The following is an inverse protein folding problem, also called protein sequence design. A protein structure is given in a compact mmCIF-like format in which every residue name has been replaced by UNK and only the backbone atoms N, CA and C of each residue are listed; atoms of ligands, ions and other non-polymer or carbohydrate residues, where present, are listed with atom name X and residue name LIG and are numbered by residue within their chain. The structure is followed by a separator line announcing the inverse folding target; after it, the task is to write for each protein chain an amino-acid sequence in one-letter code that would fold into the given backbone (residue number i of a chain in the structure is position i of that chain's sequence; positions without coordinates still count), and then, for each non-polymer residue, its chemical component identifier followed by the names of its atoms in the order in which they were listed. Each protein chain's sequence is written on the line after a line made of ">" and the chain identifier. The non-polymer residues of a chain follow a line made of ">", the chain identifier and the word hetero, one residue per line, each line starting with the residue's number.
data_IF_249805264398
#
_entry.id   IF_249805264398
#
_cell.length_a   1.000
_cell.length_b   1.000
_cell.length_c   1.000
_cell.angle_alpha   90.00
_cell.angle_beta   90.00
_cell.angle_gamma   90.00
#
_symmetry.space_group_name_H-M   'P 1'
#
loop_
_entity.id
_entity.type
_entity.pdbx_description
1 polymer ?
#
# COMPACT_ATOMS: atom_id res chain seq x y z
N UNK A 1 19.69 -26.96 74.23
CA UNK A 1 17.80 -27.24 73.34
C UNK A 1 17.05 -25.67 74.03
N UNK A 2 16.36 -25.35 73.07
CA UNK A 2 15.53 -24.39 73.03
C UNK A 2 13.87 -24.37 72.70
N UNK A 3 12.95 -24.03 73.89
CA UNK A 3 11.64 -24.39 73.49
C UNK A 3 10.92 -22.74 73.72
N UNK A 4 9.83 -22.43 72.28
CA UNK A 4 9.48 -21.29 71.93
C UNK A 4 8.05 -22.16 71.85
N UNK A 5 7.49 -23.12 71.90
CA UNK A 5 6.02 -23.37 71.71
C UNK A 5 5.13 -22.13 72.64
N UNK A 6 3.50 -22.74 72.14
CA UNK A 6 3.05 -21.23 72.41
C UNK A 6 3.04 -20.22 72.66
N UNK A 7 3.99 -19.48 72.14
CA UNK A 7 3.87 -18.21 72.35
C UNK A 7 3.67 -16.86 70.92
N UNK A 8 2.98 -17.59 70.11
CA UNK A 8 2.68 -16.26 68.77
C UNK A 8 3.31 -15.81 68.19
N UNK A 9 4.70 -16.47 68.05
CA UNK A 9 5.58 -16.44 66.91
C UNK A 9 5.10 -16.10 65.46
N UNK A 10 5.37 -15.13 64.88
CA UNK A 10 5.15 -15.42 63.74
C UNK A 10 6.25 -15.49 62.11
N UNK A 11 7.58 -14.98 63.31
CA UNK A 11 8.84 -15.42 62.40
C UNK A 11 9.79 -16.01 63.24
N UNK A 12 10.79 -16.66 63.12
CA UNK A 12 11.73 -16.91 64.25
C UNK A 12 13.00 -15.64 63.48
N UNK A 13 13.09 -14.72 62.66
CA UNK A 13 14.03 -13.97 61.84
C UNK A 13 14.67 -13.76 63.54
N UNK A 14 14.34 -13.54 64.86
CA UNK A 14 14.92 -13.08 65.44
C UNK A 14 16.01 -13.20 65.82
N UNK A 15 16.41 -14.58 65.85
CA UNK A 15 17.63 -15.72 65.55
C UNK A 15 18.40 -15.54 64.33
N UNK A 16 18.44 -14.44 63.64
CA UNK A 16 19.33 -14.95 62.63
C UNK A 16 20.37 -14.44 62.95
N UNK A 17 21.74 -14.61 62.78
CA UNK A 17 23.05 -14.10 62.95
C UNK A 17 22.79 -14.48 64.43
N UNK A 18 22.58 -15.17 65.50
CA UNK A 18 22.55 -16.23 66.41
C UNK A 18 23.52 -16.97 66.75
N UNK A 19 24.00 -17.72 65.35
CA UNK A 19 25.16 -18.99 65.72
C UNK A 19 24.92 -19.49 66.52
N UNK A 20 23.95 -20.31 67.52
CA UNK A 20 24.15 -21.23 68.49
C UNK A 20 24.59 -22.89 67.93
N UNK A 21 25.93 -22.83 68.07
CA UNK A 21 26.51 -24.07 67.97
C UNK A 21 26.07 -25.49 69.15
N UNK A 22 25.45 -25.00 70.00
CA UNK A 22 24.98 -25.97 71.09
C UNK A 22 23.49 -26.54 70.97
N UNK A 23 22.85 -25.45 69.86
CA UNK A 23 21.53 -26.39 69.79
C UNK A 23 21.06 -27.63 69.08
N UNK A 24 20.68 -28.72 69.69
CA UNK A 24 20.55 -29.85 69.12
C UNK A 24 18.77 -29.97 68.97
N UNK A 25 18.37 -29.15 69.48
CA UNK A 25 16.99 -29.53 69.57
C UNK A 25 16.24 -28.23 69.60
N UNK A 26 15.31 -27.95 68.82
CA UNK A 26 14.43 -26.58 68.56
C UNK A 26 12.83 -26.81 68.67
N UNK A 27 12.12 -26.22 69.52
CA UNK A 27 10.80 -26.48 69.71
C UNK A 27 10.20 -25.70 69.26
N UNK A 28 9.53 -25.52 68.45
CA UNK A 28 8.88 -24.03 68.03
C UNK A 28 6.89 -24.44 67.67
N UNK A 29 6.55 -25.18 68.53
CA UNK A 29 5.32 -26.01 67.98
C UNK A 29 4.28 -25.35 68.13
N UNK A 30 2.61 -24.76 67.84
CA UNK A 30 1.83 -24.14 68.37
C UNK A 30 1.95 -22.43 68.36
N UNK A 31 2.46 -22.49 67.23
CA UNK A 31 2.68 -20.92 67.37
C UNK A 31 1.97 -20.16 65.44
N UNK A 32 2.41 -19.06 65.04
CA UNK A 32 1.71 -18.36 63.89
C UNK A 32 2.87 -18.49 62.48
N UNK A 33 3.76 -19.36 62.42
CA UNK A 33 4.90 -19.13 61.32
C UNK A 33 4.30 -19.35 60.34
N UNK A 34 4.36 -18.67 59.24
CA UNK A 34 4.09 -18.89 58.09
C UNK A 34 4.95 -19.02 56.92
N UNK A 35 6.46 -19.00 57.34
CA UNK A 35 7.42 -19.06 55.95
C UNK A 35 8.84 -19.65 57.22
N UNK A 36 9.54 -20.39 56.82
CA UNK A 36 10.75 -20.87 57.25
C UNK A 36 11.58 -20.48 56.73
N UNK A 37 12.48 -19.39 57.10
CA UNK A 37 14.02 -18.86 56.26
C UNK A 37 15.05 -19.53 56.59
N UNK A 38 15.72 -19.69 55.39
CA UNK A 38 17.13 -20.72 54.95
C UNK A 38 18.32 -19.75 55.88
N UNK A 39 18.06 -18.91 56.05
CA UNK A 39 19.23 -18.21 57.13
C UNK A 39 18.68 -17.89 58.27
N UNK A 40 18.26 -18.69 59.05
CA UNK A 40 17.20 -18.79 60.28
C UNK A 40 17.66 -20.21 60.74
N UNK A 41 17.57 -20.90 59.60
CA UNK A 41 18.29 -22.44 59.94
C UNK A 41 19.35 -22.40 59.72
N UNK A 42 20.39 -21.55 58.96
CA UNK A 42 21.62 -22.03 59.31
C UNK A 42 22.25 -21.32 59.93
N UNK A 43 21.40 -20.44 61.20
CA UNK A 43 22.27 -20.19 62.46
C UNK A 43 22.15 -21.45 63.36
N UNK A 44 21.89 -22.27 62.88
CA UNK A 44 21.97 -23.56 64.07
C UNK A 44 22.53 -24.50 63.48
N UNK A 45 23.68 -24.62 63.45
CA UNK A 45 24.70 -25.69 62.35
C UNK A 45 24.51 -26.64 63.21
N UNK A 46 24.01 -27.13 64.36
CA UNK A 46 24.35 -28.64 64.79
C UNK A 46 22.70 -28.62 65.25
N UNK A 47 21.70 -28.51 64.54
CA UNK A 47 20.42 -28.48 64.76
C UNK A 47 20.44 -30.57 64.33
N UNK A 48 19.44 -31.04 65.18
CA UNK A 48 19.33 -32.83 64.96
C UNK A 48 17.48 -32.51 65.23
N UNK A 49 17.30 -32.30 65.59
CA UNK A 49 16.01 -32.02 65.87
C UNK A 49 14.73 -30.36 65.74
N UNK A 50 13.82 -30.60 64.81
CA UNK A 50 13.45 -29.02 64.33
C UNK A 50 11.54 -29.48 64.66
N UNK A 51 10.84 -29.19 65.58
CA UNK A 51 9.37 -29.49 66.04
C UNK A 51 8.65 -27.87 65.23
N UNK A 52 7.65 -28.42 64.59
CA UNK A 52 7.16 -27.08 63.45
C UNK A 52 5.51 -27.26 64.02
N UNK A 53 4.93 -28.54 64.20
CA UNK A 53 3.94 -28.48 64.70
C UNK A 53 2.57 -27.74 64.91
N UNK A 54 1.48 -27.05 64.51
CA UNK A 54 0.70 -26.50 64.80
C UNK A 54 0.93 -25.39 64.40
N UNK A 55 1.66 -24.94 63.24
CA UNK A 55 2.41 -23.43 62.68
C UNK A 55 1.13 -23.36 61.37
N UNK A 56 0.87 -22.29 61.17
CA UNK A 56 0.06 -21.66 60.08
C UNK A 56 1.45 -21.33 58.65
N UNK A 57 1.86 -22.97 58.06
CA UNK A 57 2.67 -22.78 57.31
C UNK A 57 2.28 -22.35 56.13
N UNK A 58 3.02 -21.67 54.87
CA UNK A 58 2.74 -21.38 53.69
C UNK A 58 2.48 -22.32 52.35
N UNK A 59 2.39 -22.65 51.76
CA UNK A 59 2.65 -24.06 50.37
C UNK A 59 2.49 -23.03 48.92
N UNK A 60 2.94 -22.11 48.81
CA UNK A 60 3.48 -21.08 48.28
C UNK A 60 5.29 -21.47 47.82
N UNK A 61 5.95 -20.90 46.64
CA UNK A 61 7.22 -20.88 46.49
C UNK A 61 8.13 -20.52 47.51
N UNK A 62 7.33 -19.13 48.59
CA UNK A 62 8.33 -18.99 49.65
C UNK A 62 8.96 -20.25 50.86
N UNK A 63 8.59 -21.46 50.73
CA UNK A 63 8.48 -22.18 51.77
C UNK A 63 8.66 -23.66 50.48
N UNK A 64 9.35 -23.21 49.32
CA UNK A 64 9.95 -24.47 48.43
C UNK A 64 11.58 -24.71 48.98
N UNK A 65 12.14 -24.02 48.95
CA UNK A 65 13.54 -23.98 49.93
C UNK A 65 13.04 -25.00 50.83
N UNK A 66 12.98 -24.71 51.85
CA UNK A 66 12.12 -25.68 52.98
C UNK A 66 11.90 -26.94 52.95
N UNK A 67 10.99 -27.05 51.61
CA UNK A 67 10.45 -28.41 51.40
C UNK A 67 11.40 -29.09 51.07
N UNK A 68 12.45 -28.87 49.67
CA UNK A 68 12.91 -29.40 49.49
C UNK A 68 14.42 -29.45 50.58
N UNK A 69 14.87 -28.99 51.50
CA UNK A 69 15.80 -29.42 52.84
C UNK A 69 15.17 -30.48 53.69
N UNK A 70 13.77 -30.18 54.04
CA UNK A 70 13.22 -31.31 54.70
C UNK A 70 13.49 -32.74 54.22
N UNK A 71 13.63 -32.91 52.94
CA UNK A 71 13.46 -34.17 51.92
C UNK A 71 14.95 -34.12 51.83
N UNK A 72 16.00 -33.65 51.65
CA UNK A 72 17.41 -33.93 51.29
C UNK A 72 18.22 -33.32 52.67
N UNK A 73 18.10 -33.08 53.80
CA UNK A 73 18.81 -33.24 54.54
C UNK A 73 18.75 -33.88 55.39
N UNK A 74 20.10 -34.35 55.38
CA UNK A 74 20.65 -35.79 56.48
C UNK A 74 20.99 -35.35 58.08
N UNK A 75 21.21 -34.21 58.05
CA UNK A 75 21.47 -33.38 59.80
C UNK A 75 21.10 -33.36 60.34
N UNK A 76 19.46 -33.14 59.81
CA UNK A 76 18.21 -32.50 60.90
C UNK A 76 16.76 -33.30 60.19
N UNK A 77 15.90 -33.61 61.50
CA UNK A 77 15.14 -34.48 61.41
C UNK A 77 13.56 -33.26 61.76
N UNK A 78 13.01 -32.96 60.91
CA UNK A 78 11.50 -32.68 61.05
C UNK A 78 10.97 -33.16 61.85
N UNK A 79 10.31 -32.93 62.91
CA UNK A 79 9.69 -34.00 63.67
C UNK A 79 8.30 -34.32 62.55
N UNK A 80 7.53 -35.41 62.59
CA UNK A 80 6.44 -35.63 62.34
C UNK A 80 6.30 -35.01 60.82
N UNK A 81 7.61 -34.67 59.75
CA UNK A 81 7.37 -34.11 58.45
C UNK A 81 6.50 -33.73 57.66
N UNK A 82 5.90 -35.54 57.57
CA UNK A 82 5.09 -35.53 56.65
C UNK A 82 3.13 -35.31 57.14
N UNK A 83 3.66 -34.75 58.67
CA UNK A 83 2.14 -34.38 59.20
C UNK A 83 1.91 -32.48 58.64
N UNK A 84 3.11 -32.15 58.58
CA UNK A 84 2.77 -30.85 58.28
C UNK A 84 1.83 -30.50 57.52
N UNK A 85 0.69 -29.91 57.97
CA UNK A 85 0.33 -29.02 56.93
C UNK A 85 -0.10 -27.63 56.06
N UNK A 86 -0.71 -27.27 55.34
CA UNK A 86 -0.57 -25.71 54.57
C UNK A 86 -1.72 -25.40 55.38
N UNK A 87 -1.76 -23.98 55.74
CA UNK A 87 -2.76 -23.11 55.77
C UNK A 87 -2.93 -22.08 55.18
N UNK A 88 -1.79 -21.43 53.97
CA UNK A 88 -2.54 -20.71 52.64
C UNK A 88 -1.42 -21.60 51.77
N UNK A 89 -2.03 -21.04 50.36
CA UNK A 89 -2.98 -20.32 50.15
C UNK A 89 -4.43 -21.13 50.79
N UNK A 90 -5.62 -20.46 50.56
CA UNK A 90 -6.76 -21.00 51.31
C UNK A 90 -7.45 -22.20 49.96
N UNK A 91 -6.73 -22.47 49.09
CA UNK A 91 -6.91 -23.33 47.72
C UNK A 91 -5.95 -24.82 48.66
N UNK A 92 -5.42 -24.49 49.12
CA UNK A 92 -4.21 -25.65 49.40
C UNK A 92 -4.59 -26.08 51.31
N UNK A 93 -5.10 -25.35 51.93
CA UNK A 93 -5.44 -25.51 53.50
C UNK A 93 -6.14 -26.85 53.52
N UNK A 94 -5.06 -27.35 54.33
CA UNK A 94 -4.65 -29.09 55.03
C UNK A 94 -4.16 -29.82 54.00
N UNK A 95 -3.48 -29.69 52.89
CA UNK A 95 -3.28 -30.34 51.85
C UNK A 95 -1.56 -30.78 52.98
N UNK A 96 -1.09 -31.35 52.73
CA UNK A 96 0.52 -31.48 53.48
C UNK A 96 1.37 -31.06 52.50
N UNK A 97 2.27 -30.05 53.42
CA UNK A 97 3.72 -29.58 52.69
C UNK A 97 4.40 -30.07 52.08
N UNK A 98 4.66 -31.32 52.29
CA UNK A 98 5.47 -32.27 51.53
C UNK A 98 5.22 -32.23 49.65
N UNK A 99 3.40 -32.29 49.67
CA UNK A 99 2.85 -32.48 48.70
C UNK A 99 3.08 -31.70 47.34
N UNK A 100 3.63 -29.72 48.06
CA UNK A 100 3.84 -29.02 47.10
C UNK A 100 4.93 -29.45 45.90
N UNK A 101 4.64 -28.97 44.65
CA UNK A 101 5.37 -29.19 43.63
C UNK A 101 6.60 -28.10 43.16
N UNK A 102 7.73 -28.21 44.08
CA UNK A 102 8.66 -27.24 43.69
C UNK A 102 9.12 -26.80 42.40
N UNK A 103 9.37 -27.74 41.67
CA UNK A 103 9.48 -27.64 40.31
C UNK A 103 8.69 -26.75 39.56
N UNK A 104 8.03 -26.07 39.76
CA UNK A 104 6.97 -25.09 39.36
C UNK A 104 7.44 -23.45 39.68
N UNK A 105 8.51 -23.50 40.56
CA UNK A 105 8.17 -22.02 41.48
C UNK A 105 10.00 -21.72 40.66
N UNK A 106 10.58 -22.75 39.74
CA UNK A 106 12.05 -22.69 38.67
C UNK A 106 11.28 -21.57 38.02
N UNK A 107 11.62 -20.38 37.57
CA UNK A 107 11.34 -19.55 36.47
C UNK A 107 12.71 -19.62 35.50
N UNK A 108 12.71 -20.34 34.26
CA UNK A 108 13.94 -20.58 33.59
C UNK A 108 14.13 -19.52 32.41
N UNK A 109 14.97 -18.18 33.23
CA UNK A 109 15.28 -17.32 33.07
C UNK A 109 16.54 -17.23 31.31
N UNK A 110 16.80 -18.87 31.04
CA UNK A 110 17.59 -18.62 30.22
C UNK A 110 16.37 -18.94 28.65
N UNK A 111 15.12 -19.76 29.07
CA UNK A 111 14.32 -19.94 27.77
C UNK A 111 14.05 -18.44 27.84
N UNK A 112 13.43 -17.17 28.23
CA UNK A 112 13.40 -16.19 27.72
C UNK A 112 14.18 -15.44 27.16
N UNK A 113 15.77 -15.40 27.59
CA UNK A 113 17.52 -15.16 26.81
C UNK A 113 17.39 -15.54 25.29
N UNK A 114 16.73 -16.91 25.15
CA UNK A 114 16.61 -17.61 24.42
C UNK A 114 15.80 -17.14 23.08
N UNK A 115 14.12 -16.65 23.55
CA UNK A 115 13.64 -16.29 22.58
C UNK A 115 14.04 -14.86 21.96
N UNK A 116 14.12 -14.01 23.20
CA UNK A 116 14.52 -12.43 22.57
C UNK A 116 16.01 -12.77 21.86
N UNK A 117 16.77 -13.26 21.76
CA UNK A 117 18.34 -13.47 21.23
C UNK A 117 17.97 -13.86 19.70
N UNK A 118 16.92 -15.13 19.49
CA UNK A 118 16.69 -16.10 18.12
C UNK A 118 15.37 -14.53 17.81
N UNK A 119 15.18 -14.13 18.10
CA UNK A 119 13.81 -13.21 17.20
C UNK A 119 14.58 -11.74 16.69
N UNK A 120 15.66 -11.38 17.43
CA UNK A 120 16.74 -10.16 17.19
C UNK A 120 17.33 -10.77 16.15
N UNK A 121 18.14 -12.11 16.04
CA UNK A 121 18.62 -12.55 14.53
C UNK A 121 18.15 -12.85 13.72
N UNK A 122 16.61 -13.01 13.57
CA UNK A 122 15.76 -13.08 12.40
C UNK A 122 15.07 -11.55 12.38
N UNK A 123 14.69 -10.88 12.84
CA UNK A 123 15.00 -9.12 12.57
C UNK A 123 15.79 -8.75 11.62
N UNK A 124 17.09 -8.92 12.06
CA UNK A 124 18.50 -8.49 11.33
C UNK A 124 18.91 -9.03 9.99
N UNK A 125 18.18 -10.33 9.57
CA UNK A 125 18.51 -11.06 8.79
C UNK A 125 17.51 -10.57 7.54
N UNK A 126 16.27 -10.65 8.49
CA UNK A 126 14.97 -10.30 7.00
C UNK A 126 15.20 -8.83 6.63
N UNK A 127 15.87 -7.43 7.68
CA UNK A 127 16.43 -6.37 7.46
C UNK A 127 17.16 -6.12 6.30
N UNK A 128 18.33 -7.04 6.33
CA UNK A 128 19.48 -7.32 5.22
C UNK A 128 19.02 -7.65 4.09
N UNK A 129 18.11 -8.89 3.89
CA UNK A 129 17.93 -9.24 2.79
C UNK A 129 16.78 -8.20 2.14
N UNK A 130 15.81 -7.75 2.73
CA UNK A 130 15.03 -6.75 1.90
C UNK A 130 15.83 -5.51 2.02
N UNK A 131 16.67 -5.19 2.49
CA UNK A 131 17.58 -3.91 2.46
C UNK A 131 18.15 -4.39 0.57
N UNK A 132 18.95 -5.36 0.53
CA UNK A 132 19.66 -5.48 -0.51
C UNK A 132 19.09 -6.17 -1.75
N UNK A 133 17.93 -6.90 -1.31
CA UNK A 133 17.13 -6.87 -2.67
C UNK A 133 16.07 -5.66 -2.86
N UNK A 134 15.52 -5.01 -1.89
CA UNK A 134 14.42 -4.16 -2.32
C UNK A 134 15.36 -2.43 -2.71
N UNK A 135 16.60 -2.23 -2.53
CA UNK A 135 17.24 -1.25 -2.65
C UNK A 135 17.43 -0.46 -4.02
N UNK A 136 17.84 -1.59 -5.31
CA UNK A 136 17.65 -1.34 -6.41
C UNK A 136 16.25 -1.11 -6.86
N UNK A 137 15.45 -1.80 -6.74
CA UNK A 137 13.50 -1.44 -6.96
C UNK A 137 13.43 -0.35 -6.67
N UNK A 138 13.70 0.06 -5.21
CA UNK A 138 13.18 1.37 -4.53
C UNK A 138 13.55 2.68 -5.44
N UNK A 139 15.13 2.69 -5.96
CA UNK A 139 15.62 3.62 -6.54
C UNK A 139 15.15 3.68 -7.86
N UNK A 140 14.68 2.42 -8.65
CA UNK A 140 14.46 2.47 -10.17
C UNK A 140 12.84 3.49 -10.07
N UNK A 141 12.36 2.52 -8.98
CA UNK A 141 11.02 3.23 -8.72
C UNK A 141 10.85 4.74 -8.45
N UNK A 142 11.45 5.44 -7.82
CA UNK A 142 12.07 6.69 -7.36
C UNK A 142 12.44 7.41 -8.87
N UNK A 143 12.90 7.00 -9.67
CA UNK A 143 13.50 7.93 -10.88
C UNK A 143 12.32 7.66 -11.92
N UNK A 144 11.32 6.57 -11.85
CA UNK A 144 10.52 6.59 -13.06
C UNK A 144 9.17 7.24 -12.28
N UNK A 145 9.14 7.33 -11.04
CA UNK A 145 8.05 8.50 -10.57
C UNK A 145 8.71 9.65 -10.76
N UNK A 146 9.78 9.87 -10.70
CA UNK A 146 10.27 11.41 -10.89
C UNK A 146 10.13 11.83 -12.32
N UNK A 147 10.20 10.83 -13.44
CA UNK A 147 10.19 11.01 -14.62
C UNK A 147 8.63 10.97 -14.76
N UNK A 148 7.81 10.49 -14.34
CA UNK A 148 6.37 10.54 -14.77
C UNK A 148 5.61 11.77 -14.18
N UNK A 149 6.46 12.52 -13.23
CA UNK A 149 5.58 13.38 -12.65
C UNK A 149 6.05 14.50 -13.50
N UNK A 150 7.31 14.53 -14.06
CA UNK A 150 8.42 15.85 -15.17
C UNK A 150 7.37 15.66 -15.90
N UNK A 151 7.37 14.70 -16.34
CA UNK A 151 6.32 14.67 -17.98
C UNK A 151 4.56 15.31 -18.12
N UNK A 152 4.24 14.54 -16.82
CA UNK A 152 2.86 14.99 -16.61
C UNK A 152 2.93 16.98 -16.42
N UNK A 153 3.86 17.25 -15.73
CA UNK A 153 4.07 18.78 -15.31
C UNK A 153 4.33 19.36 -16.81
N UNK A 154 5.00 18.93 -17.59
CA UNK A 154 5.42 19.30 -19.11
C UNK A 154 4.04 19.60 -19.90
N UNK A 155 3.07 18.27 -20.04
CA UNK A 155 1.84 18.46 -20.90
C UNK A 155 0.54 19.15 -19.76
N UNK A 156 1.14 19.64 -18.60
CA UNK A 156 0.27 20.33 -18.40
C UNK A 156 0.39 22.01 -18.45
N UNK A 157 1.42 22.34 -18.90
CA UNK A 157 1.69 23.89 -19.87
C UNK A 157 0.82 23.89 -20.56
N UNK A 158 -0.33 24.14 -21.15
CA UNK A 158 -1.12 24.80 -22.41
C UNK A 158 -0.06 25.55 -23.01
N UNK A 159 0.70 24.65 -23.98
CA UNK A 159 1.51 25.29 -25.28
C UNK A 159 -0.40 25.92 -26.11
N UNK A 160 0.30 27.25 -26.50
CA UNK A 160 -0.85 28.21 -26.99
C UNK A 160 -0.81 27.23 -28.49
N UNK A 161 -2.61 26.93 -28.89
CA UNK A 161 -2.32 26.34 -30.11
C UNK A 161 -1.50 27.17 -31.20
N UNK A 162 -0.63 25.86 -31.42
CA UNK A 162 0.50 26.28 -32.59
C UNK A 162 0.31 26.47 -34.10
N UNK A 163 -1.10 25.63 -34.75
CA UNK A 163 -1.71 25.70 -35.36
C UNK A 163 -3.46 25.56 -35.60
N UNK A 164 -3.50 26.36 -37.13
CA UNK A 164 -5.21 26.55 -37.09
C UNK A 164 -6.18 25.07 -37.14
N UNK A 165 -5.44 24.23 -38.03
CA UNK A 165 -6.21 22.96 -37.84
C UNK A 165 -4.74 21.94 -38.11
N UNK A 166 -5.16 20.50 -38.12
CA UNK A 166 -4.61 19.42 -38.32
C UNK A 166 -5.44 18.36 -39.63
N UNK A 167 -4.15 18.24 -40.65
CA UNK A 167 -4.84 17.69 -41.70
C UNK A 167 -4.59 15.97 -41.81
N UNK A 168 -5.89 15.17 -41.47
CA UNK A 168 -5.38 13.99 -41.33
C UNK A 168 -6.12 13.59 -43.32
N UNK A 169 -5.22 12.72 -43.29
CA UNK A 169 -5.31 12.17 -45.33
C UNK A 169 -4.32 11.18 -45.06
N UNK A 170 -4.45 10.33 -46.40
CA UNK A 170 -4.11 9.20 -46.98
C UNK A 170 -3.13 9.24 -48.01
N UNK A 171 -1.74 8.97 -47.63
CA UNK A 171 -0.90 8.85 -48.63
C UNK A 171 -0.80 9.02 -50.22
N UNK A 172 -1.97 8.14 -50.65
CA UNK A 172 -2.87 8.25 -51.78
C UNK A 172 -3.56 9.62 -52.36
N UNK A 173 -3.98 10.51 -51.38
CA UNK A 173 -4.77 11.31 -51.20
C UNK A 173 -3.88 12.56 -50.98
N UNK A 174 -2.02 12.73 -51.04
CA UNK A 174 -1.22 13.88 -50.93
C UNK A 174 -1.25 14.25 -51.90
N UNK A 175 -1.17 13.88 -52.78
CA UNK A 175 -1.38 14.57 -54.23
C UNK A 175 -2.46 16.03 -54.25
N UNK A 176 -3.76 15.29 -53.92
CA UNK A 176 -4.76 16.30 -53.44
C UNK A 176 -4.54 17.61 -52.57
N UNK A 177 -4.05 17.15 -51.76
CA UNK A 177 -3.77 17.92 -50.35
C UNK A 177 -2.77 18.92 -50.74
N UNK A 178 -1.76 18.21 -51.40
CA UNK A 178 -0.78 19.25 -51.58
C UNK A 178 -0.84 20.34 -53.11
N UNK A 179 -1.87 20.33 -53.83
CA UNK A 179 -2.01 20.79 -55.21
C UNK A 179 -3.09 21.60 -54.82
N UNK A 180 -4.49 21.40 -54.24
CA UNK A 180 -5.70 22.03 -54.05
C UNK A 180 -5.68 22.13 -52.57
N UNK A 181 -5.54 21.27 -51.35
CA UNK A 181 -5.66 21.69 -50.08
C UNK A 181 -5.19 22.92 -49.53
N UNK A 182 -3.91 22.75 -49.49
CA UNK A 182 -2.22 23.52 -49.21
C UNK A 182 -2.28 24.87 -49.95
N UNK A 183 -2.57 25.07 -51.14
CA UNK A 183 -2.54 27.07 -51.89
C UNK A 183 -3.61 27.38 -51.27
N UNK A 184 -4.94 26.42 -51.50
CA UNK A 184 -6.21 27.63 -50.93
C UNK A 184 -6.37 28.02 -49.44
N UNK A 185 -5.63 26.94 -48.54
CA UNK A 185 -5.89 27.42 -47.46
C UNK A 185 -4.56 28.53 -46.50
N UNK A 186 -3.56 27.75 -46.66
CA UNK A 186 -2.04 28.70 -46.70
C UNK A 186 -1.93 29.59 -47.10
N UNK A 187 -1.77 29.76 -48.76
CA UNK A 187 -1.45 30.82 -49.63
C UNK A 187 -2.68 31.69 -49.40
N UNK A 188 -3.27 31.40 -49.57
CA UNK A 188 -4.74 32.27 -50.03
C UNK A 188 -5.45 33.01 -48.78
N UNK A 189 -5.41 32.44 -47.99
CA UNK A 189 -6.11 32.01 -46.65
C UNK A 189 -5.76 32.35 -45.78
N UNK A 190 -4.24 32.29 -45.51
CA UNK A 190 -3.55 32.63 -44.06
C UNK A 190 -3.61 31.67 -42.81
N UNK A 191 -4.08 30.62 -43.31
CA UNK A 191 -4.54 29.52 -42.30
C UNK A 191 -3.03 28.72 -42.33
N UNK A 192 -2.41 28.79 -40.61
CA UNK A 192 -1.75 27.94 -40.22
C UNK A 192 -2.29 26.24 -40.24
N UNK A 193 -1.65 25.42 -41.21
CA UNK A 193 -2.11 24.06 -40.81
C UNK A 193 -0.77 22.88 -40.41
N UNK A 194 -0.96 21.85 -40.01
CA UNK A 194 -0.51 20.80 -39.64
C UNK A 194 -0.26 19.74 -40.43
N UNK A 195 0.78 18.94 -40.87
CA UNK A 195 0.54 18.32 -41.95
C UNK A 195 1.56 17.08 -41.12
N UNK A 196 0.94 15.50 -41.35
CA UNK A 196 2.07 14.77 -41.34
C UNK A 196 3.62 14.08 -41.41
N UNK A 197 3.61 14.94 -43.07
CA UNK A 197 4.83 14.81 -43.67
C UNK A 197 6.06 15.71 -43.41
N UNK A 198 5.62 17.22 -43.14
CA UNK A 198 6.13 18.28 -43.41
C UNK A 198 6.73 18.83 -41.60
N UNK A 199 5.49 18.30 -40.66
CA UNK A 199 5.46 18.85 -39.13
C UNK A 199 5.55 18.24 -38.36
N UNK A 200 5.85 16.45 -38.39
CA UNK A 200 6.51 15.42 -37.68
C UNK A 200 7.84 15.52 -37.36
N UNK A 201 8.09 15.49 -35.72
CA UNK A 201 9.35 15.16 -35.33
C UNK A 201 10.01 14.11 -35.24
N UNK A 202 10.93 13.74 -36.45
CA UNK A 202 11.78 12.67 -36.56
C UNK A 202 12.05 11.88 -35.14
N UNK A 203 12.15 10.07 -35.31
CA UNK A 203 12.58 9.93 -34.04
C UNK A 203 11.35 9.84 -32.90
N UNK A 204 10.38 10.45 -33.35
CA UNK A 204 9.25 10.40 -32.24
C UNK A 204 8.49 9.30 -32.61
N UNK A 205 7.70 8.11 -32.00
CA UNK A 205 6.34 7.58 -32.12
C UNK A 205 5.30 8.59 -33.03
N UNK A 206 4.59 7.63 -34.27
CA UNK A 206 3.79 7.94 -35.56
C UNK A 206 2.38 8.53 -34.71
N UNK A 207 2.46 7.82 -33.90
CA UNK A 207 1.07 8.18 -32.48
C UNK A 207 1.27 9.14 -31.75
N UNK A 208 2.52 9.55 -31.23
CA UNK A 208 2.43 10.42 -30.65
C UNK A 208 2.36 11.73 -31.41
N UNK A 209 3.02 11.92 -32.51
CA UNK A 209 3.45 13.23 -33.68
C UNK A 209 1.68 13.20 -33.61
N UNK A 210 0.34 12.53 -34.30
CA UNK A 210 -0.35 12.54 -34.54
C UNK A 210 -1.25 13.41 -33.60
N UNK A 211 -0.96 12.62 -32.16
CA UNK A 211 -1.78 13.25 -31.15
C UNK A 211 -1.04 14.68 -30.63
N UNK A 212 0.07 15.35 -31.09
CA UNK A 212 0.20 16.23 -30.53
C UNK A 212 0.21 17.37 -31.64
N UNK A 213 -0.27 16.64 -33.18
CA UNK A 213 -0.50 17.68 -34.07
C UNK A 213 -2.00 18.01 -33.96
N UNK A 214 -3.05 17.18 -33.49
CA UNK A 214 -4.30 17.28 -33.03
C UNK A 214 -4.58 18.11 -31.84
N UNK A 215 -3.82 17.91 -30.69
CA UNK A 215 -3.69 19.11 -29.35
C UNK A 215 -3.01 20.57 -29.43
N UNK A 216 -1.83 20.41 -30.75
CA UNK A 216 -1.91 21.79 -30.92
C UNK A 216 -2.58 22.34 -31.98
N UNK A 217 -3.54 21.79 -32.19
CA UNK A 217 -4.81 22.71 -33.41
C UNK A 217 -5.97 22.93 -33.21
N UNK A 218 -6.41 23.79 -33.50
CA UNK A 218 -7.69 24.24 -33.03
C UNK A 218 -8.50 23.43 -34.07
N UNK A 219 -8.74 22.39 -35.29
CA UNK A 219 -9.81 22.00 -35.69
C UNK A 219 -9.10 20.35 -35.90
N UNK A 220 -9.29 19.87 -36.92
CA UNK A 220 -8.92 18.47 -37.61
C UNK A 220 -9.68 18.18 -38.45
N UNK A 221 -9.31 18.67 -39.84
CA UNK A 221 -9.74 17.98 -40.88
C UNK A 221 -9.35 17.07 -41.38
N UNK A 222 -10.39 16.22 -41.36
CA UNK A 222 -10.60 14.64 -42.13
C UNK A 222 -10.88 14.42 -43.61
N UNK A 223 -9.58 14.26 -44.14
CA UNK A 223 -9.50 14.26 -45.62
C UNK A 223 -9.72 12.26 -46.18
N UNK A 224 -11.51 12.40 -46.22
CA UNK A 224 -12.09 11.17 -46.56
C UNK A 224 -12.21 10.46 -47.64
N UNK A 225 -11.27 9.22 -48.31
CA UNK A 225 -11.62 8.63 -49.24
C UNK A 225 -11.85 7.19 -49.10
N UNK A 226 -12.03 6.16 -50.06
CA UNK A 226 -12.37 4.78 -49.65
C UNK A 226 -10.48 4.30 -49.14
N UNK A 227 -9.14 4.70 -50.06
CA UNK A 227 -8.12 4.64 -49.44
C UNK A 227 -7.78 4.88 -47.97
N UNK A 228 -8.35 6.22 -47.22
CA UNK A 228 -8.66 6.47 -46.33
C UNK A 228 -9.05 5.40 -45.26
N UNK A 229 -10.26 5.31 -45.49
CA UNK A 229 -10.96 3.84 -44.65
C UNK A 229 -10.37 2.65 -44.89
N UNK A 230 -9.51 1.80 -45.65
CA UNK A 230 -8.90 1.17 -45.69
C UNK A 230 -7.45 0.85 -44.68
N UNK A 231 -6.91 2.29 -44.96
CA UNK A 231 -5.97 1.91 -44.15
C UNK A 231 -5.93 2.09 -42.22
N UNK A 232 -5.15 0.66 -42.21
CA UNK A 232 -5.25 0.75 -40.40
C UNK A 232 -4.85 1.87 -39.88
N UNK A 233 -3.59 2.40 -40.73
CA UNK A 233 -3.67 4.04 -39.98
C UNK A 233 -4.38 4.99 -39.68
N UNK A 234 -4.89 5.30 -40.84
CA UNK A 234 -5.90 6.46 -40.84
C UNK A 234 -7.42 5.68 -40.02
N UNK A 235 -7.67 4.69 -39.70
CA UNK A 235 -8.97 3.87 -39.11
C UNK A 235 -8.19 4.35 -37.31
N UNK A 236 -7.21 4.61 -37.26
CA UNK A 236 -6.74 4.62 -35.98
C UNK A 236 -7.03 6.08 -35.42
N UNK A 237 -6.00 7.10 -36.18
CA UNK A 237 -6.11 8.40 -36.32
C UNK A 237 -7.74 8.42 -36.49
N UNK A 238 -8.85 8.13 -36.90
CA UNK A 238 -9.88 9.03 -37.06
C UNK A 238 -10.45 8.60 -35.38
N UNK A 239 -10.31 7.14 -34.82
CA UNK A 239 -10.75 6.80 -33.52
C UNK A 239 -10.14 7.91 -32.76
N UNK A 240 -8.57 8.12 -32.80
CA UNK A 240 -8.01 8.71 -31.55
C UNK A 240 -8.98 10.32 -32.00
N UNK A 241 -8.92 11.04 -32.87
CA UNK A 241 -9.33 11.84 -33.01
C UNK A 241 -10.77 12.21 -33.08
N UNK A 242 -11.68 11.13 -33.04
CA UNK A 242 -13.02 11.10 -32.39
C UNK A 242 -12.92 10.87 -31.21
N UNK A 243 -12.20 10.49 -30.35
CA UNK A 243 -12.09 9.91 -28.83
C UNK A 243 -12.00 11.60 -28.42
N UNK A 244 -10.62 12.23 -28.93
CA UNK A 244 -10.98 13.43 -28.61
C UNK A 244 -12.38 14.48 -28.61
N UNK A 245 -12.69 14.07 -29.60
CA UNK A 245 -14.43 14.94 -30.51
C UNK A 245 -15.40 14.32 -29.24
N UNK A 246 -15.06 13.32 -29.26
CA UNK A 246 -16.44 12.76 -27.84
C UNK A 246 -15.80 13.07 -26.34
N UNK A 247 -15.13 13.09 -26.17
CA UNK A 247 -14.50 13.52 -24.50
C UNK A 247 -14.90 15.19 -24.26
N UNK A 248 -14.65 16.01 -24.66
CA UNK A 248 -14.43 17.43 -24.96
C UNK A 248 -15.58 18.07 -25.44
N UNK A 249 -16.63 17.34 -25.99
CA UNK A 249 -18.04 18.15 -26.55
C UNK A 249 -17.66 19.57 -27.09
N UNK A 250 -16.56 19.44 -28.38
CA UNK A 250 -16.20 21.14 -28.79
C UNK A 250 -16.64 20.60 -30.56
N UNK A 251 -17.26 21.31 -31.22
CA UNK A 251 -17.02 21.22 -33.22
C UNK A 251 -15.63 21.68 -33.35
N UNK A 252 -14.70 20.45 -33.13
CA UNK A 252 -13.74 20.42 -33.51
C UNK A 252 -13.17 20.11 -34.82
N UNK A 253 -13.98 19.08 -35.58
CA UNK A 253 -14.05 17.86 -36.38
C UNK A 253 -14.70 18.35 -37.42
N UNK A 254 -13.74 18.50 -38.84
CA UNK A 254 -13.96 18.85 -40.17
C UNK A 254 -13.67 17.73 -40.96
N UNK A 255 -15.21 17.38 -41.66
CA UNK A 255 -14.74 15.64 -42.99
C UNK A 255 -15.03 16.41 -43.94
N UNK A 256 -14.05 16.27 -44.75
CA UNK A 256 -13.97 16.81 -46.39
C UNK A 256 -14.00 15.14 -46.90
N UNK A 257 -15.08 14.86 -48.02
CA UNK A 257 -15.07 13.66 -48.14
C UNK A 257 -14.79 13.84 -50.07
N UNK A 258 -13.61 13.07 -50.78
CA UNK A 258 -13.17 13.65 -51.70
C UNK A 258 -13.74 12.43 -52.91
N UNK A 259 -14.79 11.84 -52.65
CA UNK A 259 -15.11 10.80 -53.49
C UNK A 259 -16.80 10.07 -53.25
N UNK A 260 -17.63 9.86 -53.65
CA UNK A 260 -19.06 9.29 -52.45
C UNK A 260 -18.88 8.48 -52.26
N UNK A 261 -18.79 8.14 -50.84
CA UNK A 261 -18.95 6.66 -50.60
C UNK A 261 -19.69 5.92 -49.72
N UNK A 262 -20.47 4.68 -50.24
CA UNK A 262 -21.84 4.28 -49.98
C UNK A 262 -21.85 3.99 -48.66
N UNK A 263 -23.16 4.65 -47.93
CA UNK A 263 -23.44 4.28 -46.41
C UNK A 263 -22.81 2.91 -45.98
N UNK A 264 -22.98 2.03 -46.94
CA UNK A 264 -22.48 0.56 -46.47
C UNK A 264 -20.90 0.07 -45.97
N UNK A 265 -20.36 0.88 -46.58
CA UNK A 265 -18.64 0.90 -46.26
C UNK A 265 -18.26 1.57 -45.11
N UNK A 266 -19.58 2.95 -44.91
CA UNK A 266 -19.15 3.60 -43.80
C UNK A 266 -19.75 2.93 -42.25
N UNK A 267 -20.00 2.17 -42.48
CA UNK A 267 -20.99 1.31 -41.10
C UNK A 267 -20.21 0.74 -40.18
N UNK A 268 -19.26 0.02 -40.83
CA UNK A 268 -17.57 -0.04 -39.44
C UNK A 268 -17.57 0.95 -38.56
N UNK A 269 -17.49 2.62 -39.47
CA UNK A 269 -17.41 3.53 -38.65
C UNK A 269 -18.20 4.22 -37.93
N UNK A 270 -18.96 3.51 -37.11
CA UNK A 270 -20.33 3.81 -35.87
C UNK A 270 -20.19 5.06 -35.23
N UNK A 271 -18.88 5.62 -34.92
CA UNK A 271 -19.05 6.95 -34.45
C UNK A 271 -19.25 8.03 -35.15
N UNK A 272 -18.26 7.83 -36.32
CA UNK A 272 -18.45 8.76 -37.65
C UNK A 272 -19.71 8.85 -38.23
N UNK A 273 -20.96 8.08 -37.97
CA UNK A 273 -22.09 7.69 -38.17
C UNK A 273 -22.75 8.77 -38.31
N UNK A 274 -23.04 9.36 -36.74
CA UNK A 274 -23.37 10.34 -36.36
C UNK A 274 -23.38 11.95 -37.21
N UNK A 275 -22.51 11.95 -37.19
CA UNK A 275 -21.32 13.13 -37.63
C UNK A 275 -22.18 13.06 -39.23
N UNK A 276 -22.19 11.82 -40.03
CA UNK A 276 -22.64 11.49 -41.23
C UNK A 276 -23.87 11.74 -41.13
N UNK A 277 -24.88 11.24 -40.39
CA UNK A 277 -26.14 11.66 -40.15
C UNK A 277 -26.95 12.52 -40.17
N UNK A 278 -26.36 13.62 -39.55
CA UNK A 278 -25.86 15.34 -39.27
C UNK A 278 -25.91 15.71 -40.45
N UNK A 279 -25.06 15.23 -41.45
CA UNK A 279 -24.81 15.94 -42.77
C UNK A 279 -23.80 17.16 -42.49
N UNK A 280 -23.00 16.99 -41.54
CA UNK A 280 -22.39 18.07 -41.00
C UNK A 280 -21.02 17.89 -41.94
N UNK A 281 -20.31 17.55 -43.46
CA UNK A 281 -19.50 16.81 -43.45
C UNK A 281 -19.55 17.78 -44.99
N UNK A 282 -18.02 18.20 -45.98
CA UNK A 282 -18.38 18.74 -46.76
C UNK A 282 -17.94 17.47 -48.10
N UNK A 283 -18.41 18.30 -48.98
CA UNK A 283 -18.24 17.00 -50.51
C UNK A 283 -17.13 17.92 -51.43
N UNK A 284 -16.16 17.44 -51.99
CA UNK A 284 -15.19 17.72 -53.07
C UNK A 284 -16.22 17.76 -54.13
N UNK A 285 -16.54 18.91 -54.99
CA UNK A 285 -17.46 18.96 -56.29
C UNK A 285 -16.99 18.31 -57.06
N UNK A 286 -17.93 17.95 -58.08
CA UNK A 286 -17.58 16.96 -59.56
C UNK A 286 -17.16 17.53 -60.19
N UNK A 287 -15.85 17.28 -61.27
CA UNK A 287 -15.21 17.71 -62.31
C UNK A 287 -16.10 18.62 -63.19
N UNK A 288 -15.92 20.04 -63.77
CA UNK A 288 -16.91 20.51 -63.85
C UNK A 288 -17.95 21.31 -63.19
N UNK A 289 -18.05 21.19 -61.95
CA UNK A 289 -19.02 22.13 -60.76
C UNK A 289 -18.15 23.09 -60.24
N UNK A 290 -18.51 24.72 -59.75
CA UNK A 290 -17.44 25.45 -59.20
C UNK A 290 -17.44 25.27 -57.55
N UNK A 291 -15.89 25.42 -57.40
CA UNK A 291 -15.20 24.89 -56.34
C UNK A 291 -15.39 26.14 -55.40
N UNK A 292 -15.85 26.66 -55.58
CA UNK A 292 -16.02 28.49 -54.66
C UNK A 292 -16.61 28.17 -53.47
N UNK A 293 -17.85 27.48 -53.61
CA UNK A 293 -19.12 27.30 -52.42
C UNK A 293 -18.54 26.18 -51.48
N UNK A 294 -17.34 25.43 -51.85
CA UNK A 294 -16.59 23.93 -51.11
C UNK A 294 -16.17 24.82 -50.42
N UNK A 295 -14.92 25.87 -50.72
CA UNK A 295 -13.82 26.58 -50.33
C UNK A 295 -14.80 27.63 -49.03
N UNK A 296 -15.77 28.29 -49.34
CA UNK A 296 -16.36 29.31 -48.61
C UNK A 296 -16.57 28.15 -47.84
N UNK A 297 -17.88 27.44 -47.90
CA UNK A 297 -18.18 26.20 -46.69
C UNK A 297 -16.85 25.97 -45.77
N UNK A 298 -15.93 25.48 -46.28
CA UNK A 298 -14.85 24.88 -45.43
C UNK A 298 -13.73 25.99 -44.30
N UNK A 299 -13.85 27.51 -44.75
CA UNK A 299 -13.34 28.54 -44.47
C UNK A 299 -15.16 28.83 -43.11
N UNK A 300 -15.83 28.73 -43.24
CA UNK A 300 -16.79 29.16 -42.01
C UNK A 300 -16.77 28.18 -41.64
N UNK A 301 -16.64 26.82 -41.23
CA UNK A 301 -16.32 25.09 -40.54
C UNK A 301 -14.62 25.71 -40.21
N UNK A 302 -13.90 25.84 -40.41
CA UNK A 302 -13.09 26.49 -39.43
C UNK A 302 -12.77 27.53 -38.69
N UNK A 303 -13.46 28.64 -38.86
CA UNK A 303 -13.93 30.22 -38.28
C UNK A 303 -14.46 29.99 -36.78
N UNK A 304 -15.73 28.77 -36.97
CA UNK A 304 -16.69 28.35 -35.75
C UNK A 304 -15.56 28.26 -34.55
N UNK A 305 -15.86 29.26 -33.67
CA UNK A 305 -15.23 28.76 -32.29
C UNK A 305 -16.62 28.12 -31.57
N UNK A 306 -16.06 26.93 -31.09
CA UNK A 306 -16.70 26.05 -30.41
C UNK A 306 -17.77 26.92 -29.28
N UNK A 307 -18.96 26.72 -29.78
CA UNK A 307 -19.73 27.41 -28.51
C UNK A 307 -19.67 26.77 -27.21
N UNK A 308 -19.13 27.34 -26.13
CA UNK A 308 -19.80 27.11 -24.91
C UNK A 308 -21.27 27.11 -24.75
N UNK A 309 -21.97 26.41 -24.65
CA UNK A 309 -23.00 26.43 -24.05
C UNK A 309 -23.52 27.16 -22.96
N UNK A 310 -24.14 28.60 -23.55
CA UNK A 310 -24.71 29.41 -22.53
C UNK A 310 -25.66 29.02 -21.84
N UNK A 311 -25.42 28.84 -20.41
CA UNK A 311 -26.55 28.41 -19.09
C UNK A 311 -27.85 29.50 -19.41
N UNK A 312 -29.19 28.06 -19.79
CA UNK A 312 -30.43 28.60 -19.99
C UNK A 312 -30.76 29.68 -18.97
N UNK A 313 -30.86 30.78 -18.61
CA UNK A 313 -31.56 31.71 -17.60
C UNK A 313 -32.95 31.21 -17.63
N UNK A 314 -33.69 30.53 -18.01
CA UNK A 314 -35.21 30.82 -17.81
C UNK A 314 -35.49 29.55 -17.54
N UNK A 315 -35.29 28.99 -16.60
CA UNK A 315 -36.60 28.33 -15.61
C UNK A 315 -37.21 29.39 -14.62
N UNK A 316 -38.44 30.05 -15.13
CA UNK A 316 -39.28 30.51 -14.97
C UNK A 316 -40.51 30.57 -15.81
N UNK A 317 -41.59 29.70 -15.25
CA UNK A 317 -42.98 29.85 -15.29
C UNK A 317 -43.17 28.59 -13.98
#
# INVERSE_FOLDING_TARGET
>A
TLHLSKTGLQSLDFLINANLTKLHLLHVSKNSLSVVNETVIQSFPTLIYLDLRGNYLSCDCTNAWFVSWTISSNDTEVESAYDLTCNYPDKLKGHKLLDLNVGSCNVDVGFFCFLSTTTLVLVTLLGSFLFHFLKWQVIYAYYLLLAFLHDNKQQRKPKGLQYDAFISYNVHDELWVMRELLPQLEDKQGWKLCLHHRDFEPGKPIMDNIVDGIYNSRKTICVISRHYLESEWCSREIQIASFRLFDEKKDVLILVFLENIPSHQLSPYYRMKRLIQKKTYLSWPKPGEDTRVFWQKLRIALETRGTPEMDNPLAGI
#
